data_IF_390919895246
#
_entry.id   IF_390919895246
#
_cell.length_a   1.000
_cell.length_b   1.000
_cell.length_c   1.000
_cell.angle_alpha   90.00
_cell.angle_beta   90.00
_cell.angle_gamma   90.00
#
_symmetry.space_group_name_H-M   'P 1'
#
loop_
_entity.id
_entity.type
_entity.pdbx_description
1 polymer ?
#
# COMPACT_ATOMS: atom_id res chain seq x y z
N UNK A 1 -21.70 -10.42 8.83
CA UNK A 1 -21.07 -10.59 9.98
C UNK A 1 -19.54 -10.69 9.85
N UNK A 2 -19.04 -11.88 8.51
CA UNK A 2 -18.06 -12.62 8.58
C UNK A 2 -16.71 -11.47 8.79
N UNK A 3 -16.67 -10.42 7.34
CA UNK A 3 -15.58 -9.81 6.97
C UNK A 3 -15.43 -9.10 8.23
N UNK A 4 -16.18 -8.65 8.83
CA UNK A 4 -16.11 -7.51 9.94
C UNK A 4 -15.68 -8.34 11.45
N UNK A 5 -15.70 -9.50 11.85
CA UNK A 5 -15.10 -10.39 12.09
C UNK A 5 -13.84 -10.53 12.62
N UNK A 6 -13.68 -10.66 10.81
CA UNK A 6 -12.06 -11.05 10.30
C UNK A 6 -10.84 -9.63 10.56
N UNK A 7 -12.24 -8.49 10.08
CA UNK A 7 -11.01 -7.35 10.40
C UNK A 7 -11.12 -6.75 11.81
N UNK A 8 -11.84 -6.98 12.87
CA UNK A 8 -11.94 -6.82 13.80
C UNK A 8 -11.04 -8.05 14.63
N UNK A 9 -10.22 -8.79 14.38
CA UNK A 9 -9.79 -10.34 14.76
C UNK A 9 -8.00 -9.36 14.11
N UNK A 10 -8.18 -8.90 13.23
CA UNK A 10 -7.04 -8.59 12.70
C UNK A 10 -6.41 -7.37 13.50
N UNK A 11 -7.19 -6.33 13.65
CA UNK A 11 -6.77 -5.01 14.63
C UNK A 11 -6.33 -6.14 16.04
N UNK A 12 -7.47 -7.36 16.46
CA UNK A 12 -6.64 -7.51 17.70
C UNK A 12 -5.00 -8.54 18.03
N UNK A 13 -5.11 -9.36 16.86
CA UNK A 13 -3.66 -10.09 16.17
C UNK A 13 -2.85 -8.86 16.20
N UNK A 14 -3.02 -7.27 15.87
CA UNK A 14 -1.62 -6.64 15.75
C UNK A 14 -1.43 -6.03 16.79
N UNK A 15 -2.75 -5.46 17.58
CA UNK A 15 -2.44 -4.71 18.65
C UNK A 15 -1.81 -5.52 20.19
N UNK A 16 -2.09 -7.37 19.94
CA UNK A 16 -1.75 -8.30 20.72
C UNK A 16 -0.24 -8.88 20.75
N UNK A 17 0.15 -8.21 18.98
CA UNK A 17 1.75 -9.24 18.69
C UNK A 17 1.32 -10.52 18.41
N UNK A 18 -0.69 -11.38 18.57
CA UNK A 18 -0.38 -12.58 18.36
C UNK A 18 -0.81 -12.81 16.35
N UNK A 19 0.85 -13.51 16.36
CA UNK A 19 0.82 -14.03 14.85
C UNK A 19 -0.28 -15.16 14.62
N UNK A 20 -0.87 -15.90 15.72
CA UNK A 20 -1.53 -17.07 15.30
C UNK A 20 -3.14 -16.89 15.22
N UNK A 21 -3.17 -15.77 15.37
CA UNK A 21 -4.55 -15.34 14.37
C UNK A 21 -4.80 -14.34 13.10
N UNK A 22 -3.46 -14.15 12.60
CA UNK A 22 -3.07 -13.90 11.26
C UNK A 22 -4.18 -14.58 10.69
N UNK A 23 -3.06 -16.08 10.43
CA UNK A 23 -3.91 -16.83 9.25
C UNK A 23 -5.39 -16.59 9.24
N UNK A 24 -6.46 -16.35 9.77
CA UNK A 24 -7.66 -16.54 9.62
C UNK A 24 -8.21 -15.42 9.69
N UNK A 25 -7.54 -13.79 10.20
CA UNK A 25 -8.12 -12.81 9.79
C UNK A 25 -7.54 -11.82 8.66
N UNK A 26 -6.90 -12.55 7.67
CA UNK A 26 -6.26 -12.61 6.64
C UNK A 26 -7.97 -13.20 5.50
N UNK A 27 -8.82 -13.79 6.10
CA UNK A 27 -9.83 -14.38 5.13
C UNK A 27 -10.88 -13.47 4.56
N UNK A 28 -10.74 -13.13 3.31
CA UNK A 28 -11.87 -12.34 3.15
C UNK A 28 -13.10 -13.03 2.12
N UNK A 29 -14.22 -12.51 2.20
CA UNK A 29 -15.17 -13.28 1.41
C UNK A 29 -16.04 -12.46 0.34
N UNK A 30 -15.63 -11.16 0.54
CA UNK A 30 -16.51 -9.63 -0.05
C UNK A 30 -15.65 -9.65 -1.07
N UNK A 31 -13.80 -8.88 -0.98
CA UNK A 31 -13.37 -7.93 -1.80
C UNK A 31 -12.57 -8.90 -2.88
N UNK A 32 -12.16 -9.76 -2.33
CA UNK A 32 -10.35 -10.75 -2.93
C UNK A 32 -11.39 -11.98 -3.72
N UNK A 33 -12.71 -12.69 -3.32
CA UNK A 33 -12.96 -13.53 -3.94
C UNK A 33 -13.76 -13.01 -5.60
N UNK A 34 -14.03 -11.82 -5.34
CA UNK A 34 -14.68 -11.24 -6.71
C UNK A 34 -13.08 -10.69 -7.54
N UNK A 35 -12.30 -10.19 -7.24
CA UNK A 35 -11.33 -9.38 -7.37
C UNK A 35 -9.91 -10.60 -8.41
N UNK A 36 -9.96 -11.87 -7.50
CA UNK A 36 -9.55 -12.41 -7.90
C UNK A 36 -8.99 -12.75 -9.69
N UNK A 37 -10.25 -13.37 -10.01
CA UNK A 37 -9.86 -13.58 -11.45
C UNK A 37 -9.64 -12.59 -12.29
N UNK A 38 -8.90 -11.17 -11.73
CA UNK A 38 -8.44 -10.10 -12.59
C UNK A 38 -6.75 -10.01 -12.26
N UNK A 39 -6.55 -10.47 -11.41
CA UNK A 39 -5.16 -10.39 -11.22
C UNK A 39 -4.58 -12.12 -10.79
N UNK A 40 -3.45 -12.48 -11.80
CA UNK A 40 -3.36 -13.31 -12.43
C UNK A 40 -2.13 -13.57 -11.14
N UNK A 41 -2.89 -15.14 -10.57
CA UNK A 41 -2.42 -15.79 -9.80
C UNK A 41 -2.43 -15.24 -8.16
N UNK A 42 -3.70 -14.09 -8.24
CA UNK A 42 -3.81 -14.02 -6.89
C UNK A 42 -4.46 -14.57 -5.68
N UNK A 43 -5.19 -15.51 -6.33
CA UNK A 43 -6.00 -16.94 -5.48
C UNK A 43 -4.63 -17.92 -4.96
N UNK A 44 -3.89 -17.55 -5.43
CA UNK A 44 -2.32 -18.66 -5.08
C UNK A 44 -1.91 -18.02 -4.28
N UNK A 45 -1.78 -16.70 -4.08
CA UNK A 45 -0.62 -15.58 -3.30
C UNK A 45 -1.31 -15.72 -1.77
N UNK A 46 -2.98 -15.40 -2.00
CA UNK A 46 -3.90 -15.47 -0.95
C UNK A 46 -3.10 -16.96 -0.18
N UNK A 47 -3.14 -17.73 -0.59
CA UNK A 47 -2.95 -18.90 0.07
C UNK A 47 -1.75 -19.51 0.25
N UNK A 48 -0.79 -18.70 0.44
CA UNK A 48 0.29 -19.14 0.86
C UNK A 48 0.67 -18.73 1.74
N UNK A 49 1.38 -19.76 2.40
CA UNK A 49 1.87 -19.97 3.91
C UNK A 49 3.27 -20.27 3.77
N UNK A 50 3.76 -20.02 4.30
CA UNK A 50 5.41 -19.78 4.54
C UNK A 50 5.63 -19.52 6.02
N UNK A 51 6.77 -20.03 7.00
CA UNK A 51 7.51 -19.53 8.41
C UNK A 51 7.67 -18.14 7.93
N UNK A 52 7.27 -17.14 8.96
CA UNK A 52 7.35 -15.75 9.25
C UNK A 52 6.17 -15.18 8.38
N UNK A 53 5.91 -15.59 7.10
CA UNK A 53 4.51 -14.99 6.87
C UNK A 53 3.08 -14.76 7.45
N UNK A 54 3.10 -13.64 7.61
CA UNK A 54 1.45 -13.66 8.42
C UNK A 54 0.71 -13.49 7.69
N UNK A 55 0.31 -13.15 6.65
CA UNK A 55 -0.88 -13.37 5.28
C UNK A 55 -0.42 -12.14 4.58
N UNK A 56 -0.87 -12.57 3.03
CA UNK A 56 -1.14 -11.51 2.07
C UNK A 56 -2.70 -11.25 1.57
N UNK A 57 -2.76 -9.84 1.13
CA UNK A 57 -4.40 -9.40 0.70
C UNK A 57 -3.82 -8.53 -0.36
N UNK A 58 -4.89 -7.83 -1.11
CA UNK A 58 -5.43 -7.13 -2.45
C UNK A 58 -4.67 -6.17 -1.91
N UNK A 59 -4.14 -5.20 -2.17
CA UNK A 59 -4.04 -3.66 -1.70
C UNK A 59 -4.21 -3.08 -2.99
N UNK A 60 -5.33 -2.27 -2.04
CA UNK A 60 -6.60 -1.42 -3.25
C UNK A 60 -7.20 -1.98 -4.24
N UNK A 61 -7.45 -1.24 -5.74
CA UNK A 61 -7.99 -1.92 -6.47
C UNK A 61 -7.48 -2.78 -7.22
N UNK A 62 -5.95 -2.94 -6.43
CA UNK A 62 -4.83 -4.31 -7.18
C UNK A 62 -4.14 -3.66 -8.84
N UNK A 63 -3.85 -3.98 -9.59
CA UNK A 63 -2.76 -5.90 -9.25
C UNK A 63 -1.82 -5.53 -8.05
N UNK A 64 -1.46 -4.62 -7.28
CA UNK A 64 -0.51 -4.74 -5.79
C UNK A 64 -1.33 -5.27 -5.00
N UNK A 65 -0.26 -6.78 -4.25
CA UNK A 65 -0.59 -7.11 -3.44
C UNK A 65 0.69 -6.50 -2.04
N UNK A 66 -0.54 -6.78 -0.63
CA UNK A 66 0.59 -6.26 0.47
C UNK A 66 0.81 -7.54 0.90
N UNK A 67 1.76 -8.13 1.78
CA UNK A 67 2.39 -8.89 1.77
C UNK A 67 3.15 -8.09 3.61
N UNK A 68 2.48 -8.94 4.33
CA UNK A 68 2.72 -8.60 5.71
C UNK A 68 3.51 -10.42 6.33
N UNK A 69 4.77 -9.84 6.70
CA UNK A 69 5.30 -11.33 7.36
C UNK A 69 6.60 -10.59 8.79
N UNK A 70 6.41 -11.76 9.20
CA UNK A 70 7.73 -11.18 10.63
C UNK A 70 9.08 -10.52 10.16
N UNK A 71 9.67 -9.39 10.91
CA UNK A 71 11.09 -9.14 10.64
C UNK A 71 12.10 -10.26 10.37
N UNK A 72 12.72 -10.45 9.89
CA UNK A 72 13.91 -11.58 9.26
C UNK A 72 13.23 -12.36 8.32
N UNK A 73 12.00 -12.27 7.16
CA UNK A 73 11.49 -13.42 6.65
C UNK A 73 11.34 -13.04 5.70
N UNK A 74 12.30 -11.47 5.03
CA UNK A 74 12.15 -11.14 3.53
C UNK A 74 11.70 -11.89 2.45
N UNK A 75 12.59 -12.69 2.93
CA UNK A 75 12.27 -14.45 1.59
C UNK A 75 11.18 -14.36 1.36
N UNK A 76 10.22 -14.48 2.04
CA UNK A 76 8.61 -14.91 2.12
C UNK A 76 7.97 -14.02 0.92
N UNK A 77 8.72 -12.83 0.28
CA UNK A 77 8.27 -11.94 -0.78
C UNK A 77 8.90 -12.61 -2.32
N UNK A 78 9.56 -12.93 -2.06
CA UNK A 78 10.12 -14.22 -3.27
C UNK A 78 9.08 -15.21 -3.47
N UNK A 79 8.49 -16.00 -2.91
CA UNK A 79 7.38 -16.81 -2.91
C UNK A 79 5.96 -16.49 -3.48
N UNK A 80 5.83 -15.18 -3.05
CA UNK A 80 4.89 -13.66 -3.94
C UNK A 80 5.12 -13.71 -5.64
N UNK A 81 6.44 -13.29 -5.70
CA UNK A 81 6.87 -13.08 -6.68
C UNK A 81 7.05 -14.18 -7.46
N UNK A 82 7.75 -15.18 -7.08
CA UNK A 82 7.80 -16.37 -8.36
C UNK A 82 5.88 -16.86 -8.50
N UNK A 83 5.01 -17.00 -7.77
CA UNK A 83 3.69 -16.81 -8.27
C UNK A 83 3.42 -16.11 -9.67
N UNK A 84 3.45 -14.91 -9.31
CA UNK A 84 3.44 -14.02 -10.42
C UNK A 84 4.20 -14.43 -11.89
N UNK A 85 5.47 -14.31 -11.18
CA UNK A 85 6.28 -15.20 -12.42
C UNK A 85 5.53 -16.37 -13.17
N UNK A 86 5.15 -17.42 -12.09
CA UNK A 86 4.60 -18.68 -12.92
C UNK A 86 3.19 -18.43 -13.92
N UNK A 87 2.56 -17.14 -12.89
CA UNK A 87 1.29 -16.72 -14.02
C UNK A 87 1.44 -15.85 -15.53
N UNK A 88 3.02 -15.58 -15.52
CA UNK A 88 3.25 -14.57 -16.74
C UNK A 88 3.52 -13.37 -16.71
N UNK A 89 3.31 -12.68 -15.17
CA UNK A 89 3.91 -11.52 -14.59
C UNK A 89 5.34 -11.06 -14.24
N UNK A 90 5.45 -10.10 -14.46
CA UNK A 90 7.15 -9.47 -13.86
C UNK A 90 6.47 -8.90 -12.16
N UNK A 91 7.01 -8.76 -11.41
CA UNK A 91 6.81 -7.95 -10.53
C UNK A 91 7.88 -7.48 -9.36
N UNK A 92 7.49 -6.36 -9.23
CA UNK A 92 9.02 -5.41 -8.63
C UNK A 92 7.72 -5.33 -6.48
N UNK A 93 9.12 -5.50 -5.68
CA UNK A 93 9.22 -5.39 -3.97
C UNK A 93 9.08 -4.11 -3.92
N UNK A 94 8.38 -3.39 -3.27
CA UNK A 94 8.26 -2.04 -2.59
C UNK A 94 8.74 -2.34 -1.47
N UNK A 95 9.46 -2.16 -0.57
CA UNK A 95 9.71 -2.09 1.03
C UNK A 95 9.07 -0.63 1.63
N UNK A 96 7.44 -0.89 2.15
CA UNK A 96 7.08 0.09 2.68
C UNK A 96 7.20 0.01 4.16
N UNK A 97 7.42 0.81 4.60
CA UNK A 97 7.08 1.14 6.66
C UNK A 97 6.16 1.83 6.98
N UNK A 98 5.10 2.11 7.61
CA UNK A 98 4.19 2.20 8.05
C UNK A 98 4.71 4.21 8.37
N UNK A 99 3.79 4.87 7.22
CA UNK A 99 3.90 5.85 7.67
C UNK A 99 4.03 6.51 9.06
N UNK A 100 4.81 7.38 9.38
CA UNK A 100 4.81 8.06 10.86
C UNK A 100 3.71 9.29 10.90
N UNK A 101 3.94 10.14 9.74
CA UNK A 101 3.09 11.13 9.53
C UNK A 101 2.03 10.81 7.80
N UNK A 102 0.94 11.90 8.15
CA UNK A 102 0.21 11.59 6.90
C UNK A 102 0.91 12.57 5.90
N UNK A 103 -0.14 13.86 5.75
CA UNK A 103 0.20 14.22 4.16
C UNK A 103 0.53 15.67 5.12
N UNK A 104 1.50 16.42 3.98
CA UNK A 104 2.18 17.46 4.78
C UNK A 104 2.34 18.34 3.50
N UNK A 105 2.12 19.80 4.06
CA UNK A 105 2.02 21.07 2.74
C UNK A 105 3.27 21.86 3.05
N UNK A 106 4.40 21.18 2.11
CA UNK A 106 5.55 21.97 2.08
C UNK A 106 4.72 23.22 0.99
N UNK A 107 5.14 24.84 1.82
CA UNK A 107 5.19 25.66 1.07
C UNK A 107 6.19 25.61 0.13
N UNK A 108 6.40 25.81 -0.98
CA UNK A 108 6.77 26.50 -1.92
C UNK A 108 6.92 28.26 -2.06
N UNK A 109 8.05 28.32 -1.32
CA UNK A 109 8.28 30.15 -1.55
C UNK A 109 8.01 30.60 -2.92
N UNK A 110 6.85 31.22 -3.01
CA UNK A 110 5.95 32.04 -4.35
C UNK A 110 7.25 33.52 -4.44
N UNK A 111 8.08 33.08 -5.92
CA UNK A 111 9.17 34.04 -6.14
C UNK A 111 7.91 35.00 -7.16
N UNK A 112 7.03 35.55 -6.25
CA UNK A 112 6.41 37.00 -6.87
C UNK A 112 7.22 37.68 -6.85
N UNK A 113 8.43 38.13 -8.42
CA UNK A 113 9.24 38.93 -8.65
C UNK A 113 7.73 40.40 -8.69
N UNK A 114 8.59 41.36 -7.84
CA UNK A 114 8.08 42.35 -8.04
C UNK A 114 8.55 43.24 -9.21
N UNK A 115 7.89 43.33 -10.20
CA UNK A 115 7.77 44.46 -11.68
C UNK A 115 6.64 44.80 -11.29
N UNK A 116 5.78 45.71 -11.05
CA UNK A 116 6.57 47.12 -11.41
C UNK A 116 6.58 48.03 -10.75
N UNK A 117 7.23 49.28 -10.51
CA UNK A 117 7.32 50.02 -9.96
C UNK A 117 7.87 51.29 -10.99
N UNK A 118 7.32 51.66 -11.98
CA UNK A 118 7.83 52.84 -12.83
C UNK A 118 6.58 52.80 -14.30
N UNK A 119 6.40 54.02 -13.85
CA UNK A 119 5.27 54.72 -14.37
C UNK A 119 4.65 55.89 -14.11
N UNK A 120 5.43 57.12 -14.01
CA UNK A 120 4.43 58.27 -14.15
C UNK A 120 5.80 59.10 -14.09
N UNK A 121 6.38 59.25 -14.75
CA UNK A 121 7.35 60.76 -15.35
C UNK A 121 7.58 61.19 -16.65
N UNK A 122 6.49 61.67 -17.11
CA UNK A 122 7.02 62.38 -18.30
C UNK A 122 6.07 63.47 -19.13
N UNK A 123 5.92 64.06 -18.45
CA UNK A 123 5.54 65.83 -19.55
C UNK A 123 4.51 66.02 -19.40
N UNK A 124 3.89 67.30 -19.56
CA UNK A 124 5.03 68.35 -20.09
C UNK A 124 3.86 70.07 -19.81
N UNK A 125 4.81 71.30 -19.39
CA UNK A 125 4.28 72.18 -19.91
C UNK A 125 2.70 72.43 -20.41
N UNK A 126 1.88 73.55 -20.42
CA UNK A 126 1.62 75.01 -20.17
C UNK A 126 1.48 75.68 -19.00
#
# INVERSE_FOLDING_TARGET
VFNLQRATLLVAALATGDSTAFPTAFEDQIHQPYRAGLVPGLEEILKLRAPGLLGCALSGAGPSVVVLYRRGSEEVCDLVRDVFRRHGQTAEIIWSNVAPSGYELLREECVYERRDRQDDESGGLT
#
